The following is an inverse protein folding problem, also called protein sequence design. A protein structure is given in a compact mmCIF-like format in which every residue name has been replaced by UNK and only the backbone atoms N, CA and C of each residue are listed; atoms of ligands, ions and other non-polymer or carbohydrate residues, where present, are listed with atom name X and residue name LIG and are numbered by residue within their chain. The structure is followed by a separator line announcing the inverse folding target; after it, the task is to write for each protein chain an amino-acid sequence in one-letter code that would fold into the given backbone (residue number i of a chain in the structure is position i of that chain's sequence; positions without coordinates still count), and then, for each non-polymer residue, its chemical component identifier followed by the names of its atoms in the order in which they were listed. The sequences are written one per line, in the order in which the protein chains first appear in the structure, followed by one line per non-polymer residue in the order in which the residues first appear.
data_IF_714689995311
#
_entry.id   IF_714689995311
#
_cell.length_a   1.000
_cell.length_b   1.000
_cell.length_c   1.000
_cell.angle_alpha   90.00
_cell.angle_beta   90.00
_cell.angle_gamma   90.00
#
_symmetry.space_group_name_H-M   'P 1'
#
loop_
_entity.id
_entity.type
_entity.pdbx_description
1 polymer ?
#
# COMPACT_ATOMS: atom_id res chain seq x y z
N UNK A 1 -20.79 31.26 -3.36
CA UNK A 1 -19.47 31.89 -3.52
C UNK A 1 -19.40 30.82 -4.51
N UNK A 2 -18.88 31.57 -5.52
CA UNK A 2 -18.95 30.35 -6.50
C UNK A 2 -17.35 30.01 -6.50
N UNK A 3 -17.08 28.80 -6.45
CA UNK A 3 -15.72 28.15 -5.83
C UNK A 3 -14.59 28.34 -7.26
N UNK A 4 -13.66 28.70 -7.47
CA UNK A 4 -12.68 28.77 -8.55
C UNK A 4 -12.74 27.58 -8.81
N UNK A 5 -13.77 27.70 -10.71
CA UNK A 5 -13.20 26.44 -11.32
C UNK A 5 -11.69 26.36 -11.34
N UNK A 6 -11.04 24.97 -10.93
CA UNK A 6 -10.06 24.66 -11.30
C UNK A 6 -9.92 24.30 -12.86
N UNK A 7 -8.84 24.53 -13.82
CA UNK A 7 -9.00 24.68 -15.16
C UNK A 7 -9.17 23.14 -14.90
N UNK A 8 -9.96 22.43 -16.16
CA UNK A 8 -10.62 21.45 -16.45
C UNK A 8 -9.20 20.63 -16.83
N UNK A 9 -8.88 19.30 -16.57
CA UNK A 9 -7.84 18.77 -17.17
C UNK A 9 -7.88 18.78 -19.21
N UNK A 10 -7.29 18.92 -20.08
CA UNK A 10 -7.42 17.94 -21.35
C UNK A 10 -7.77 16.76 -21.17
N UNK A 11 -8.06 15.96 -22.07
CA UNK A 11 -8.31 14.63 -21.41
C UNK A 11 -6.94 13.89 -22.17
N UNK A 12 -6.29 14.13 -22.65
CA UNK A 12 -4.77 13.87 -23.23
C UNK A 12 -3.65 14.10 -21.90
N UNK A 13 -4.29 15.19 -21.20
CA UNK A 13 -3.00 15.30 -19.55
C UNK A 13 -3.76 14.35 -18.69
N UNK A 14 -5.36 14.12 -18.62
CA UNK A 14 -5.66 13.41 -17.71
C UNK A 14 -5.18 12.04 -17.91
N UNK A 15 -5.60 11.01 -19.12
CA UNK A 15 -5.09 10.30 -19.42
C UNK A 15 -3.57 9.67 -18.94
N UNK A 16 -2.42 10.88 -19.50
CA UNK A 16 -1.30 10.83 -19.31
C UNK A 16 -0.98 11.00 -18.02
N UNK A 17 -1.53 11.49 -17.09
CA UNK A 17 -1.86 11.44 -15.29
C UNK A 17 -2.22 10.10 -15.16
N UNK A 18 -3.17 9.23 -15.35
CA UNK A 18 -3.43 7.57 -15.28
C UNK A 18 -2.51 6.84 -15.67
N UNK A 19 -1.80 7.09 -16.61
CA UNK A 19 -0.60 6.43 -17.01
C UNK A 19 0.21 6.43 -15.41
N UNK A 20 0.51 7.49 -15.16
CA UNK A 20 1.66 7.72 -14.02
C UNK A 20 1.04 7.03 -12.73
N UNK A 21 -0.23 7.35 -12.21
CA UNK A 21 -0.62 6.33 -11.26
C UNK A 21 -1.26 4.83 -11.57
N UNK A 22 -0.74 4.22 -12.62
CA UNK A 22 -0.80 3.22 -13.06
C UNK A 22 -0.01 2.66 -12.86
N UNK A 23 1.23 3.37 -13.72
CA UNK A 23 2.86 2.59 -13.60
C UNK A 23 3.19 2.45 -11.94
N UNK A 24 2.58 3.23 -10.98
CA UNK A 24 2.94 3.31 -9.70
C UNK A 24 2.25 2.57 -8.71
N UNK A 25 1.14 2.25 -9.30
CA UNK A 25 0.25 0.89 -8.62
C UNK A 25 0.63 -0.35 -9.35
N UNK A 26 1.30 -0.50 -10.39
CA UNK A 26 1.32 -1.60 -11.25
C UNK A 26 3.27 -1.48 -10.88
N UNK A 27 4.29 -0.88 -9.96
CA UNK A 27 5.77 -1.00 -9.38
C UNK A 27 4.65 -1.59 -7.85
N UNK A 28 3.76 -1.45 -7.49
CA UNK A 28 3.97 -1.85 -6.16
C UNK A 28 2.69 -3.51 -6.09
N UNK A 29 2.02 -3.55 -6.72
CA UNK A 29 1.76 -5.33 -7.31
C UNK A 29 2.86 -5.93 -7.62
N UNK A 30 3.46 -5.88 -8.62
CA UNK A 30 4.10 -6.51 -9.08
C UNK A 30 5.63 -7.26 -8.01
N UNK A 31 5.69 -5.88 -7.42
CA UNK A 31 7.04 -6.16 -6.18
C UNK A 31 6.34 -7.50 -5.09
N UNK A 32 5.09 -7.48 -4.52
CA UNK A 32 4.46 -8.32 -3.74
C UNK A 32 4.58 -9.34 -4.37
N UNK A 33 3.84 -9.83 -5.80
CA UNK A 33 3.63 -10.84 -5.98
C UNK A 33 4.65 -11.47 -6.36
N UNK A 34 5.64 -10.94 -7.09
CA UNK A 34 7.06 -12.11 -7.62
C UNK A 34 8.05 -12.39 -6.79
N UNK A 35 7.91 -11.46 -5.49
CA UNK A 35 9.17 -11.95 -4.26
C UNK A 35 8.60 -13.31 -4.04
N UNK A 36 7.30 -13.78 -3.87
CA UNK A 36 6.97 -15.07 -3.49
C UNK A 36 7.56 -15.93 -3.95
N UNK A 37 7.70 -16.47 -5.47
CA UNK A 37 8.02 -17.24 -6.01
C UNK A 37 10.12 -16.91 -6.11
N UNK A 38 10.33 -16.16 -5.66
CA UNK A 38 11.76 -15.50 -5.58
C UNK A 38 12.44 -16.08 -3.68
N UNK A 39 11.54 -16.19 -2.90
CA UNK A 39 11.68 -16.61 -1.62
C UNK A 39 12.84 -18.01 -1.66
N UNK A 40 12.42 -18.82 -2.06
CA UNK A 40 13.61 -20.30 -1.89
C UNK A 40 15.04 -19.86 -2.11
N UNK A 41 14.99 -19.41 -3.35
CA UNK A 41 16.41 -19.17 -3.81
C UNK A 41 17.03 -17.66 -2.98
N UNK A 42 15.97 -16.93 -2.59
CA UNK A 42 16.77 -16.10 -1.31
C UNK A 42 17.63 -16.21 -0.16
N UNK A 43 16.60 -17.47 0.36
CA UNK A 43 17.04 -18.45 1.32
C UNK A 43 18.35 -19.27 1.40
N UNK A 44 18.39 -19.77 0.14
CA UNK A 44 19.45 -20.64 -0.19
C UNK A 44 20.55 -19.71 -0.01
N UNK A 45 20.98 -18.48 -0.88
CA UNK A 45 22.11 -18.19 -0.75
C UNK A 45 22.59 -17.11 0.43
N UNK A 46 20.80 -16.23 0.90
CA UNK A 46 21.39 -15.51 2.36
C UNK A 46 21.45 -16.41 3.46
N UNK A 47 20.98 -17.44 3.72
CA UNK A 47 21.07 -18.18 4.76
C UNK A 47 19.79 -17.53 5.55
N UNK A 48 19.72 -17.89 6.99
CA UNK A 48 18.94 -16.64 7.64
C UNK A 48 17.15 -17.49 7.62
N UNK A 49 16.71 -19.15 7.32
CA UNK A 49 15.17 -19.16 7.42
C UNK A 49 14.72 -18.88 8.47
N UNK A 50 15.12 -18.47 9.74
CA UNK A 50 14.48 -18.02 10.47
C UNK A 50 13.51 -16.36 10.48
N UNK A 51 14.11 -16.08 9.96
CA UNK A 51 13.75 -14.57 9.23
C UNK A 51 12.97 -14.70 7.96
N UNK A 52 12.90 -15.97 6.85
CA UNK A 52 11.93 -16.43 5.81
C UNK A 52 10.66 -15.28 5.60
N UNK A 53 9.26 -15.78 6.75
CA UNK A 53 8.64 -14.75 6.93
C UNK A 53 8.48 -13.46 6.88
N UNK A 54 9.46 -12.60 7.75
CA UNK A 54 10.09 -11.68 8.25
C UNK A 54 9.75 -10.61 6.61
N UNK A 55 10.63 -11.21 5.15
CA UNK A 55 10.82 -10.89 4.01
C UNK A 55 9.45 -9.99 3.44
N UNK A 56 7.95 -11.12 3.72
CA UNK A 56 6.63 -10.83 3.47
C UNK A 56 5.98 -10.06 4.43
N UNK A 57 6.18 -10.62 5.38
CA UNK A 57 5.42 -9.69 6.96
C UNK A 57 6.05 -8.16 6.92
N UNK A 58 7.68 -7.81 6.48
CA UNK A 58 7.50 -6.62 7.22
C UNK A 58 7.28 -5.78 5.98
N UNK A 59 6.86 -6.06 5.03
CA UNK A 59 6.73 -5.17 3.78
C UNK A 59 5.20 -4.87 3.89
N UNK A 60 4.28 -5.70 4.66
CA UNK A 60 2.50 -5.97 4.82
C UNK A 60 2.33 -5.20 5.95
N UNK A 61 3.39 -4.90 6.93
CA UNK A 61 3.16 -4.64 8.25
C UNK A 61 3.39 -2.92 8.08
N UNK A 62 4.68 -2.52 7.21
CA UNK A 62 5.14 -1.34 7.05
C UNK A 62 3.76 -0.11 5.65
N UNK A 63 3.75 -1.55 4.99
CA UNK A 63 2.58 -0.80 4.01
C UNK A 63 0.92 -0.40 4.79
N UNK A 64 0.54 -1.80 5.39
CA UNK A 64 -0.63 -1.49 6.26
C UNK A 64 -0.63 -0.52 7.02
N UNK A 65 0.47 -0.18 7.75
CA UNK A 65 0.35 0.96 8.74
C UNK A 65 0.31 2.29 8.18
N UNK A 66 1.09 2.42 6.81
CA UNK A 66 1.05 3.56 6.16
C UNK A 66 -0.11 3.72 5.10
N UNK A 67 -0.56 3.41 4.73
CA UNK A 67 -1.93 3.28 3.58
C UNK A 67 -2.82 4.30 4.51
N UNK A 68 -3.72 4.28 5.60
CA UNK A 68 -4.52 5.52 5.92
C UNK A 68 -3.70 6.87 6.49
N UNK A 69 -2.68 7.12 6.67
CA UNK A 69 -1.82 7.81 7.17
C UNK A 69 -1.66 8.53 5.83
N UNK A 70 -0.59 8.55 4.90
CA UNK A 70 -1.06 8.76 4.02
C UNK A 70 -1.62 9.17 2.97
N UNK A 71 -2.78 8.50 3.04
CA UNK A 71 -4.32 8.51 2.51
C UNK A 71 -4.76 10.05 2.95
N UNK A 72 -4.44 10.19 4.25
CA UNK A 72 -5.29 11.41 4.92
C UNK A 72 -4.59 12.35 4.67
N UNK A 73 -2.63 12.93 4.58
CA UNK A 73 -2.26 13.12 4.62
C UNK A 73 -2.40 13.91 3.21
N UNK A 74 -2.54 13.17 2.56
CA UNK A 74 -2.50 13.13 0.76
C UNK A 74 -3.81 14.47 0.82
N UNK A 75 -4.96 14.44 1.84
CA UNK A 75 -6.05 14.91 2.02
C UNK A 75 -6.05 16.64 2.11
N UNK A 76 -5.18 16.80 2.92
CA UNK A 76 -4.73 17.79 3.74
C UNK A 76 -3.36 18.70 3.01
N UNK A 77 -2.17 17.76 2.58
CA UNK A 77 -1.23 18.42 1.60
C UNK A 77 -1.02 17.94 -0.04
N UNK A 78 -1.87 17.56 -0.43
CA UNK A 78 -2.44 17.23 -1.93
C UNK A 78 -1.84 15.86 -2.08
N UNK A 79 -1.87 15.19 -3.33
CA UNK A 79 -1.82 13.99 -3.17
C UNK A 79 0.00 14.24 -3.96
N UNK A 80 0.04 14.54 -4.83
CA UNK A 80 1.19 14.55 -6.02
C UNK A 80 2.23 14.74 -5.26
N UNK A 81 2.81 15.14 -3.88
CA UNK A 81 4.34 15.19 -2.98
C UNK A 81 4.31 14.14 -2.54
N UNK A 82 3.27 13.52 -2.36
CA UNK A 82 3.41 12.00 -1.49
C UNK A 82 3.47 10.52 -2.23
N UNK A 83 2.92 10.71 -3.57
CA UNK A 83 3.45 9.71 -4.82
C UNK A 83 4.19 10.02 -5.00
N UNK A 84 5.50 11.12 -5.55
CA UNK A 84 6.42 11.37 -5.72
C UNK A 84 7.57 11.00 -5.05
N UNK A 85 7.35 11.49 -3.62
CA UNK A 85 8.10 10.34 -2.33
C UNK A 85 8.01 9.26 -1.96
N UNK A 86 6.84 8.79 -2.47
CA UNK A 86 6.85 7.31 -2.13
C UNK A 86 6.81 6.57 -3.25
N UNK A 87 6.92 6.63 -4.54
CA UNK A 87 7.76 6.04 -5.87
C UNK A 87 9.59 6.15 -5.40
N UNK A 88 9.64 7.50 -5.03
CA UNK A 88 11.08 7.31 -4.91
C UNK A 88 11.78 6.74 -3.52
N UNK A 89 11.05 6.34 -2.60
CA UNK A 89 11.22 5.92 -1.41
C UNK A 89 11.12 4.19 -1.99
N UNK A 90 10.19 3.94 -2.91
CA UNK A 90 10.23 2.45 -3.18
C UNK A 90 11.02 2.08 -3.73
N UNK A 91 11.62 2.91 -4.80
CA UNK A 91 12.54 2.93 -5.76
C UNK A 91 14.09 2.45 -5.06
N UNK A 92 14.26 3.46 -3.98
CA UNK A 92 15.83 3.17 -3.07
C UNK A 92 15.65 1.99 -2.92
N UNK A 93 14.40 2.16 -1.80
CA UNK A 93 14.12 0.49 -0.90
C UNK A 93 14.49 -0.52 -1.75
N UNK A 94 14.06 -0.57 -3.13
CA UNK A 94 13.94 -1.88 -3.79
C UNK A 94 15.26 -1.97 -4.49
N UNK A 95 16.55 -1.19 -4.48
CA UNK A 95 17.62 -0.64 -4.76
C UNK A 95 18.89 -1.37 -3.59
N UNK A 96 17.88 -1.03 -2.21
CA UNK A 96 18.61 -1.72 -1.22
C UNK A 96 18.38 -3.44 -1.14
N UNK A 97 17.10 -3.99 -1.29
CA UNK A 97 17.09 -5.15 -1.21
C UNK A 97 17.77 -5.97 -2.70
N UNK A 98 18.43 -5.17 -3.57
CA UNK A 98 18.87 -5.40 -4.40
C UNK A 98 20.37 -6.30 -4.19
N UNK A 99 21.17 -4.89 -3.29
CA UNK A 99 22.42 -4.85 -2.77
C UNK A 99 22.67 -5.61 -1.39
N UNK A 100 21.13 -6.48 -1.04
CA UNK A 100 21.33 -6.99 -0.12
C UNK A 100 22.16 -8.34 0.57
N UNK A 101 22.98 -8.35 1.46
CA UNK A 101 24.07 -9.05 1.64
C UNK A 101 23.92 -10.13 2.91
N UNK A 102 22.61 -9.91 3.49
CA UNK A 102 22.15 -10.77 4.65
C UNK A 102 20.56 -10.66 4.70
N UNK A 103 20.20 -11.85 4.86
CA UNK A 103 18.37 -11.90 5.52
C UNK A 103 18.13 -10.71 6.43
N UNK A 104 19.18 -10.01 7.34
CA UNK A 104 18.22 -8.62 7.94
C UNK A 104 18.44 -7.59 6.91
N UNK A 105 19.20 -7.45 6.14
CA UNK A 105 19.31 -6.33 5.60
C UNK A 105 18.42 -6.36 4.69
N UNK A 106 17.91 -7.35 4.45
CA UNK A 106 16.75 -7.65 2.96
C UNK A 106 15.64 -7.46 3.83
N UNK A 107 15.38 -7.59 5.35
CA UNK A 107 13.74 -7.72 5.78
C UNK A 107 13.82 -6.42 5.86
N UNK A 108 14.82 -5.52 6.58
CA UNK A 108 14.94 -3.77 6.37
C UNK A 108 14.41 -3.24 5.58
N UNK A 109 15.35 -3.54 4.22
CA UNK A 109 14.64 -3.22 2.96
C UNK A 109 13.43 -3.14 2.36
N UNK A 110 12.81 -4.33 2.64
CA UNK A 110 11.38 -4.48 2.36
C UNK A 110 10.29 -3.86 3.31
N UNK A 111 10.75 -3.78 4.78
CA UNK A 111 9.84 -2.69 5.62
C UNK A 111 9.95 -1.21 4.75
N UNK A 112 11.28 -0.84 4.42
CA UNK A 112 11.28 0.53 3.90
C UNK A 112 10.51 0.76 2.55
N UNK A 113 10.55 -0.46 1.67
CA UNK A 113 9.82 -0.57 0.43
C UNK A 113 8.39 -0.75 0.62
N UNK A 114 7.86 -1.22 1.74
CA UNK A 114 6.43 -2.02 2.30
C UNK A 114 5.94 0.19 3.35
N UNK A 115 6.82 0.87 3.36
CA UNK A 115 6.53 2.03 3.60
C UNK A 115 6.16 3.01 2.30
N UNK A 116 7.05 2.78 1.28
CA UNK A 116 6.51 3.20 0.36
C UNK A 116 5.50 2.75 -0.26
N UNK A 117 5.65 1.04 -1.04
CA UNK A 117 4.40 0.85 -1.59
C UNK A 117 3.15 0.95 -0.81
N UNK A 118 2.46 1.36 0.69
CA UNK A 118 1.52 1.61 1.31
C UNK A 118 1.14 2.91 1.12
N UNK A 119 2.56 4.07 1.05
CA UNK A 119 1.94 5.25 0.42
C UNK A 119 1.70 5.80 -1.17
N UNK A 120 1.94 4.66 -2.07
CA UNK A 120 1.78 4.60 -2.83
C UNK A 120 -0.01 4.19 -3.06
N UNK A 121 -0.24 3.05 -2.41
CA UNK A 121 -2.00 2.62 -2.63
C UNK A 121 -2.84 3.75 -2.01
N UNK A 122 -1.86 3.76 -0.86
CA UNK A 122 -3.47 5.10 -0.25
C UNK A 122 -3.39 6.04 -0.95
N UNK A 123 -2.35 6.92 -1.60
CA UNK A 123 -2.12 7.89 -2.44
C UNK A 123 -2.77 7.59 -3.99
N UNK A 124 -2.61 6.84 -4.68
CA UNK A 124 -2.94 6.62 -6.02
C UNK A 124 -4.32 6.53 -6.37
N UNK A 125 -5.06 5.41 -5.51
CA UNK A 125 -6.51 5.25 -5.77
C UNK A 125 -7.71 6.54 -5.23
N UNK A 126 -7.06 7.66 -4.37
CA UNK A 126 -7.13 8.62 -4.48
C UNK A 126 -6.73 9.86 -4.73
N UNK A 127 -6.04 9.90 -6.50
CA UNK A 127 -5.75 10.55 -7.08
C UNK A 127 -7.18 10.59 -8.53
N UNK A 128 -7.50 9.61 -7.96
CA UNK A 128 -8.81 9.11 -9.47
C UNK A 128 -10.29 10.31 -9.15
N UNK A 129 -10.89 10.90 -8.28
CA UNK A 129 -11.54 11.43 -8.10
C UNK A 129 -11.67 12.77 -8.28
N UNK A 130 -10.04 13.34 -7.57
CA UNK A 130 -9.55 14.71 -8.29
C UNK A 130 -9.51 14.74 -9.80
N UNK A 131 -9.06 13.52 -10.72
CA UNK A 131 -8.82 13.85 -11.64
C UNK A 131 -10.42 13.90 -12.45
N UNK A 132 -10.87 12.62 -12.07
CA UNK A 132 -12.52 12.71 -12.63
C UNK A 132 -13.49 13.04 -11.50
N UNK A 133 -14.15 14.57 -11.71
CA UNK A 133 -15.08 15.17 -11.04
C UNK A 133 -16.60 14.27 -11.10
N UNK A 134 -16.87 14.05 -12.42
CA UNK A 134 -17.63 13.19 -13.38
C UNK A 134 -17.86 11.66 -12.52
N UNK A 135 -19.11 11.39 -11.83
CA UNK A 135 -19.10 9.95 -11.83
C UNK A 135 -18.83 8.32 -12.52
N UNK A 136 -19.28 8.89 -14.25
CA UNK A 136 -19.25 7.95 -14.70
C UNK A 136 -17.68 8.05 -15.39
N UNK A 137 -16.96 9.07 -15.65
CA UNK A 137 -15.63 9.05 -15.66
C UNK A 137 -14.60 8.55 -15.01
N UNK A 138 -15.11 8.42 -13.37
CA UNK A 138 -14.66 8.14 -12.15
C UNK A 138 -14.57 6.68 -12.00
N UNK A 139 -15.47 6.13 -12.25
CA UNK A 139 -16.31 4.44 -12.19
C UNK A 139 -15.16 3.81 -13.19
N UNK A 140 -15.50 4.07 -14.61
CA UNK A 140 -14.27 3.94 -15.71
C UNK A 140 -13.09 3.66 -15.57
N UNK A 141 -12.19 4.21 -15.24
CA UNK A 141 -10.93 4.67 -14.45
C UNK A 141 -10.41 3.80 -13.46
N UNK A 142 -11.70 3.51 -12.07
CA UNK A 142 -11.20 2.95 -11.15
C UNK A 142 -11.36 1.40 -11.82
N UNK A 143 -11.70 1.25 -12.62
CA UNK A 143 -12.31 -0.42 -12.92
C UNK A 143 -10.93 -0.29 -14.02
N UNK A 144 -10.71 0.38 -14.81
CA UNK A 144 -9.51 -0.23 -15.76
C UNK A 144 -8.28 -0.01 -14.46
N UNK A 145 -7.80 0.60 -13.49
CA UNK A 145 -6.91 0.77 -12.58
C UNK A 145 -6.83 -0.96 -11.81
N UNK A 146 -8.25 -1.02 -11.58
CA UNK A 146 -8.31 -2.30 -11.01
C UNK A 146 -8.16 -3.41 -11.84
N UNK A 147 -8.38 -3.49 -13.47
CA UNK A 147 -8.57 -4.60 -13.57
C UNK A 147 -7.05 -4.66 -13.67
N UNK A 148 -6.05 -3.64 -13.97
CA UNK A 148 -4.45 -3.76 -14.36
C UNK A 148 -3.94 -4.40 -13.33
N UNK A 149 -4.43 -4.03 -12.17
CA UNK A 149 -3.79 -4.35 -10.82
C UNK A 149 -3.83 -5.71 -10.78
N UNK A 150 -5.17 -6.58 -10.82
CA UNK A 150 -5.30 -7.78 -11.17
C UNK A 150 -4.73 -8.45 -12.32
N UNK A 151 -4.37 -7.86 -13.10
CA UNK A 151 -3.68 -8.44 -14.43
C UNK A 151 -2.55 -8.75 -14.52
N UNK A 152 -2.06 -7.52 -13.36
CA UNK A 152 -0.79 -7.67 -12.60
C UNK A 152 -0.20 -8.64 -11.72
N UNK A 153 -1.09 -8.53 -10.71
CA UNK A 153 -1.01 -9.68 -9.81
C UNK A 153 -1.01 -11.61 -10.57
N UNK A 154 -1.92 -10.88 -11.45
CA UNK A 154 -2.13 -12.25 -12.03
C UNK A 154 -0.87 -13.17 -12.95
N UNK A 155 0.05 -12.34 -13.42
CA UNK A 155 1.95 -12.26 -14.22
C UNK A 155 2.64 -12.17 -13.09
N UNK A 156 2.17 -11.68 -12.37
CA UNK A 156 3.66 -11.41 -11.41
C UNK A 156 4.23 -12.98 -10.66
N UNK A 157 3.38 -13.81 -10.28
CA UNK A 157 3.78 -15.23 -9.92
C UNK A 157 5.10 -15.79 -11.00
N UNK A 158 4.64 -15.71 -12.58
CA UNK A 158 4.79 -16.43 -13.35
C UNK A 158 6.32 -15.66 -13.94
N UNK A 159 6.33 -14.29 -13.67
CA UNK A 159 7.71 -13.43 -14.40
C UNK A 159 8.59 -13.36 -13.29
N UNK A 160 7.87 -13.17 -11.51
CA UNK A 160 9.04 -13.69 -10.47
C UNK A 160 9.49 -15.05 -10.33
N UNK A 161 8.92 -15.97 -11.10
CA UNK A 161 9.79 -17.21 -10.65
C UNK A 161 10.60 -17.42 -11.59
N UNK A 162 10.42 -16.68 -13.34
CA UNK A 162 11.13 -16.53 -14.57
C UNK A 162 12.94 -16.12 -13.96
N UNK A 163 12.10 -14.57 -13.63
CA UNK A 163 13.42 -13.60 -13.59
C UNK A 163 14.51 -14.19 -12.31
N UNK A 164 13.45 -15.01 -10.98
CA UNK A 164 14.75 -15.48 -9.97
C UNK A 164 15.00 -16.89 -10.53
N UNK A 165 14.51 -17.47 -11.57
CA UNK A 165 15.31 -18.76 -12.07
C UNK A 165 16.51 -18.65 -13.37
N UNK A 166 16.19 -17.73 -14.31
CA UNK A 166 17.38 -17.35 -15.04
C UNK A 166 18.26 -15.97 -14.78
N UNK A 167 18.19 -15.20 -13.69
CA UNK A 167 18.76 -13.49 -13.42
C UNK A 167 19.03 -13.93 -11.97
N UNK A 168 18.55 -15.14 -11.26
CA UNK A 168 18.78 -14.58 -9.70
C UNK A 168 17.67 -14.26 -9.32
N UNK A 169 17.58 -13.68 -7.89
CA UNK A 169 16.42 -13.47 -7.40
C UNK A 169 16.29 -11.93 -7.11
N UNK A 170 17.75 -11.11 -7.55
CA UNK A 170 18.00 -10.03 -7.44
C UNK A 170 17.34 -9.02 -8.41
N UNK A 171 17.44 -9.82 -9.43
CA UNK A 171 16.71 -8.90 -10.65
C UNK A 171 15.60 -9.22 -10.39
N UNK A 172 15.00 -9.35 -9.67
CA UNK A 172 13.38 -8.84 -9.37
C UNK A 172 13.21 -7.63 -8.29
N UNK A 173 14.17 -7.56 -8.01
CA UNK A 173 14.24 -5.96 -7.06
C UNK A 173 15.04 -5.09 -8.32
N UNK A 174 15.91 -5.30 -9.36
CA UNK A 174 16.27 -4.26 -10.22
C UNK A 174 15.43 -3.93 -11.06
N UNK A 175 13.95 -5.07 -11.34
CA UNK A 175 13.04 -4.60 -12.38
C UNK A 175 12.67 -3.39 -11.71
N UNK A 176 12.59 -3.40 -10.57
CA UNK A 176 11.48 -2.19 -9.97
C UNK A 176 12.67 -0.67 -10.08
N UNK A 177 13.60 -0.44 -10.36
CA UNK A 177 14.15 0.19 -10.77
C UNK A 177 13.96 1.05 -11.87
N UNK A 178 13.90 0.36 -13.30
CA UNK A 178 13.73 1.57 -14.62
C UNK A 178 12.11 1.81 -14.65
N UNK A 179 11.38 0.70 -13.95
CA UNK A 179 10.00 1.26 -13.68
C UNK A 179 9.51 2.25 -12.96
N UNK A 180 10.19 2.26 -11.77
CA UNK A 180 10.25 3.69 -10.78
C UNK A 180 10.34 5.04 -11.01
N UNK A 181 11.37 5.04 -12.10
CA UNK A 181 12.03 5.72 -12.98
C UNK A 181 11.06 6.57 -14.09
N UNK A 182 10.48 5.32 -14.45
CA UNK A 182 9.64 5.97 -15.59
C UNK A 182 8.28 6.13 -14.98
N UNK A 183 7.52 5.86 -13.75
CA UNK A 183 6.83 5.90 -12.82
C UNK A 183 6.90 7.30 -12.45
N UNK A 184 7.81 7.62 -11.78
CA UNK A 184 8.36 8.83 -11.44
C UNK A 184 8.51 9.71 -12.46
N UNK A 185 8.85 9.62 -13.69
CA UNK A 185 8.69 11.00 -14.27
C UNK A 185 7.49 11.19 -15.10
N UNK A 186 6.57 10.14 -15.14
CA UNK A 186 5.04 10.22 -15.66
C UNK A 186 4.16 11.09 -14.22
N UNK A 187 4.72 10.66 -13.19
CA UNK A 187 3.88 11.37 -11.96
C UNK A 187 4.18 13.09 -11.77
N UNK A 188 5.70 13.03 -11.98
CA UNK A 188 6.41 14.52 -12.04
C UNK A 188 5.80 15.00 -12.71
N UNK A 189 5.61 14.93 -14.34
CA UNK A 189 5.57 15.63 -14.70
C UNK A 189 4.04 15.76 -15.28
N UNK A 190 2.93 14.99 -15.23
CA UNK A 190 1.41 15.06 -15.26
C UNK A 190 0.53 14.96 -14.52
N UNK A 191 1.20 14.69 -13.35
CA UNK A 191 -0.02 14.48 -12.01
C UNK A 191 -0.12 15.96 -11.83
N UNK A 192 -0.99 16.91 -11.60
CA UNK A 192 -1.67 18.12 -11.32
C UNK A 192 -1.13 18.53 -10.05
N UNK A 193 -0.90 19.55 -9.88
CA UNK A 193 -0.81 20.07 -8.04
C UNK A 193 -1.73 20.53 -7.79
N UNK A 194 -3.00 19.27 -6.92
CA UNK A 194 -4.10 20.10 -6.55
C UNK A 194 -3.41 20.34 -4.63
N UNK A 195 -3.96 21.64 -4.64
CA UNK A 195 -4.14 22.23 -3.45
C UNK A 195 -5.23 22.30 -2.47
N UNK A 196 -5.54 21.38 -1.16
CA UNK A 196 -7.07 21.70 -1.07
C UNK A 196 -7.17 22.83 -0.16
N UNK A 197 -8.63 23.50 -1.06
CA UNK A 197 -8.46 24.97 -0.31
C UNK A 197 -9.21 24.70 1.26
N UNK A 198 -8.55 23.48 2.09
CA UNK A 198 -8.82 23.34 3.64
C UNK A 198 -8.29 24.86 4.29
N UNK A 199 -9.00 25.50 4.87
CA UNK A 199 -8.38 27.24 5.53
C UNK A 199 -8.88 26.74 6.91
N UNK A 200 -8.20 26.06 6.89
CA UNK A 200 -8.01 25.34 8.75
C UNK A 200 -6.89 24.47 9.57
N UNK A 201 -6.46 24.64 10.76
CA UNK A 201 -5.37 24.50 10.83
C UNK A 201 -5.24 22.86 10.66
N UNK A 202 -4.41 21.94 10.69
CA UNK A 202 -4.44 20.76 10.04
C UNK A 202 -3.81 20.09 10.98
N UNK A 203 -4.87 19.58 11.61
CA UNK A 203 -4.69 18.44 13.20
C UNK A 203 -4.85 16.79 12.63
N UNK A 204 -3.99 16.53 12.31
CA UNK A 204 -3.27 15.42 12.44
C UNK A 204 -3.72 14.49 13.73
N UNK A 205 -4.41 13.07 13.64
CA UNK A 205 -4.55 12.52 14.38
C UNK A 205 -3.91 11.58 14.54
N UNK A 206 -2.76 11.83 15.41
CA UNK A 206 -1.51 11.37 15.91
C UNK A 206 -1.81 9.95 17.16
N UNK A 207 -3.11 10.51 17.54
CA UNK A 207 -3.31 8.97 18.44
C UNK A 207 -4.01 8.04 17.71
N UNK A 208 -5.42 8.54 17.14
CA UNK A 208 -5.82 7.52 16.06
C UNK A 208 -4.87 6.80 15.22
N UNK A 209 -3.46 7.13 14.40
CA UNK A 209 -2.47 6.34 13.55
C UNK A 209 -1.97 5.93 14.35
N UNK A 210 -1.44 6.10 15.79
CA UNK A 210 -1.17 5.21 16.41
C UNK A 210 -1.63 3.86 16.99
N UNK A 211 -3.06 4.39 17.05
CA UNK A 211 -3.90 3.12 17.32
C UNK A 211 -3.87 2.24 16.71
N UNK A 212 -4.17 2.60 15.05
CA UNK A 212 -4.34 1.87 13.82
C UNK A 212 -2.93 1.23 13.48
N UNK A 213 -1.64 1.63 13.74
CA UNK A 213 -0.83 0.79 14.13
C UNK A 213 -0.17 -0.18 14.82
N UNK A 214 -0.70 -0.21 15.84
CA UNK A 214 -1.00 -0.74 17.19
C UNK A 214 -1.66 -1.78 16.83
N UNK A 215 -3.21 -1.61 16.58
CA UNK A 215 -4.16 -2.73 16.28
C UNK A 215 -3.75 -3.37 15.02
N UNK A 216 -3.23 -2.93 13.47
CA UNK A 216 -3.22 -3.61 12.59
C UNK A 216 -1.79 -4.39 12.78
N UNK A 217 -1.08 -3.70 13.40
CA UNK A 217 0.56 -4.21 13.72
C UNK A 217 0.30 -5.43 14.53
N UNK A 218 -0.37 -4.82 15.85
CA UNK A 218 0.24 -6.62 16.55
C UNK A 218 -1.26 -7.75 15.95
N UNK A 219 -2.73 -7.50 15.22
CA UNK A 219 -3.01 -8.47 14.50
C UNK A 219 -2.31 -9.15 13.56
N UNK A 220 -1.23 -8.21 13.02
CA UNK A 220 -0.20 -9.10 11.86
C UNK A 220 0.77 -10.26 12.65
N UNK A 221 1.33 -9.62 13.62
CA UNK A 221 2.05 -10.22 14.68
C UNK A 221 1.24 -11.58 15.34
N UNK A 222 0.04 -11.49 15.55
CA UNK A 222 -0.78 -12.37 16.50
C UNK A 222 -1.02 -13.62 15.42
N UNK A 223 -1.01 -13.43 14.00
CA UNK A 223 -1.46 -14.63 13.13
C UNK A 223 -0.14 -15.01 12.87
N UNK A 224 0.96 -14.48 12.38
CA UNK A 224 2.64 -14.37 12.25
C UNK A 224 2.93 -16.01 13.69
N UNK A 225 2.77 -15.53 14.68
CA UNK A 225 3.24 -16.22 15.77
C UNK A 225 2.44 -17.65 16.28
N UNK A 226 0.88 -17.43 15.79
CA UNK A 226 0.34 -18.58 15.68
C UNK A 226 0.29 -19.93 14.86
N UNK A 227 1.26 -19.30 13.51
CA UNK A 227 1.47 -20.01 12.69
C UNK A 227 2.62 -20.65 13.01
N UNK A 228 3.63 -20.07 14.25
CA UNK A 228 4.88 -20.29 14.37
C UNK A 228 4.60 -21.42 15.79
N UNK A 229 3.59 -21.40 16.10
CA UNK A 229 2.92 -22.45 17.23
C UNK A 229 3.47 -21.75 18.72
N UNK A 230 4.14 -20.12 18.89
CA UNK A 230 4.11 -19.39 20.17
C UNK A 230 3.05 -19.13 20.89
N UNK A 231 2.27 -20.02 21.37
CA UNK A 231 1.14 -19.57 22.14
C UNK A 231 0.95 -18.38 22.90
N UNK A 232 1.82 -18.10 23.70
CA UNK A 232 1.69 -17.04 24.69
C UNK A 232 2.16 -16.08 23.50
N UNK A 233 3.06 -15.44 23.13
CA UNK A 233 3.22 -14.47 22.36
C UNK A 233 2.13 -13.71 21.72
N UNK A 234 1.41 -15.22 21.11
CA UNK A 234 0.28 -14.34 19.82
C UNK A 234 -1.08 -14.73 20.77
N UNK A 235 -0.89 -15.27 22.41
CA UNK A 235 -2.19 -14.34 22.87
C UNK A 235 -1.50 -12.96 23.18
N UNK A 236 -0.37 -12.55 23.94
CA UNK A 236 -0.02 -11.26 24.04
C UNK A 236 -0.71 -10.42 22.82
N UNK A 237 -0.03 -10.26 21.97
CA UNK A 237 0.00 -9.57 20.45
C UNK A 237 -1.90 -9.40 20.50
N UNK A 238 -2.24 -10.69 20.65
CA UNK A 238 -4.18 -11.02 20.73
C UNK A 238 -4.95 -10.10 21.27
N UNK A 239 -4.37 -9.97 22.73
CA UNK A 239 -4.93 -8.76 23.35
C UNK A 239 -4.46 -7.57 23.45
N UNK A 240 -3.39 -7.40 22.77
CA UNK A 240 -3.11 -6.01 22.40
C UNK A 240 -3.65 -5.41 21.24
N UNK A 241 -4.27 -6.39 20.22
CA UNK A 241 -5.51 -6.35 19.32
C UNK A 241 -6.54 -5.76 19.43
N UNK A 242 -7.18 -6.31 20.46
CA UNK A 242 -8.22 -5.91 21.17
C UNK A 242 -8.01 -4.73 21.71
N UNK A 243 -7.37 -4.61 23.14
CA UNK A 243 -7.30 -3.19 23.61
C UNK A 243 -7.13 -2.21 22.71
N UNK A 244 -6.04 -2.16 21.41
CA UNK A 244 -5.93 -1.45 20.45
C UNK A 244 -6.88 -0.71 19.34
N UNK A 245 -8.06 -1.73 19.48
CA UNK A 245 -9.34 -1.77 18.37
C UNK A 245 -10.23 -0.99 19.38
N UNK A 246 -10.28 -1.65 20.35
CA UNK A 246 -11.60 -1.10 21.27
C UNK A 246 -10.93 0.63 22.02
N UNK A 247 -9.43 0.67 22.12
CA UNK A 247 -9.01 2.25 22.41
C UNK A 247 -9.81 3.10 21.32
N UNK A 248 -9.40 2.20 19.41
CA UNK A 248 -9.37 3.17 18.00
C UNK A 248 -10.61 3.32 18.43
N UNK A 249 -11.73 2.39 18.98
CA UNK A 249 -13.35 2.67 18.17
C UNK A 249 -13.68 4.16 19.53
N UNK A 250 -12.87 4.14 20.85
CA UNK A 250 -13.72 5.13 21.58
C UNK A 250 -13.12 6.76 21.17
N UNK A 251 -11.90 6.18 21.34
CA UNK A 251 -11.24 7.18 20.27
C UNK A 251 -11.55 8.11 19.38
N UNK A 252 -11.70 7.40 17.94
CA UNK A 252 -12.73 7.70 16.94
C UNK A 252 -13.95 8.75 16.97
N UNK A 253 -14.95 8.01 18.41
CA UNK A 253 -16.13 8.39 18.29
C UNK A 253 -15.83 9.87 18.96
N UNK A 254 -15.02 10.13 19.64
CA UNK A 254 -14.62 11.25 20.47
C UNK A 254 -14.01 12.82 19.59
N UNK A 255 -13.14 11.93 18.58
CA UNK A 255 -12.23 12.72 17.97
C UNK A 255 -12.69 13.43 16.81
N UNK A 256 -12.68 14.99 16.19
CA UNK A 256 -13.89 15.57 14.91
C UNK A 256 -12.70 15.28 14.16
N UNK A 257 -11.05 15.06 14.25
CA UNK A 257 -10.18 15.05 12.76
C UNK A 257 -10.10 13.16 12.88
N UNK A 258 -10.88 12.84 13.35
CA UNK A 258 -10.94 11.29 13.07
C UNK A 258 -10.48 10.46 11.38
N UNK A 259 -9.12 9.61 11.80
CA UNK A 259 -8.97 8.91 10.54
C UNK A 259 -9.58 7.75 10.01
N UNK A 260 -10.62 7.75 10.69
CA UNK A 260 -11.35 6.08 10.20
C UNK A 260 -12.69 7.18 11.06
N UNK A 261 -13.47 7.81 10.31
CA UNK A 261 -14.51 8.33 11.21
C UNK A 261 -15.46 7.41 11.50
N UNK A 262 -16.05 6.98 12.66
CA UNK A 262 -16.91 5.53 13.12
C UNK A 262 -18.37 5.96 12.34
N UNK A 263 -18.44 7.23 12.29
CA UNK A 263 -20.31 7.28 11.56
C UNK A 263 -19.99 7.05 10.13
N UNK A 264 -18.99 6.46 9.59
CA UNK A 264 -19.20 6.10 8.39
C UNK A 264 -19.70 4.22 8.34
N UNK A 265 -20.01 3.85 9.80
CA UNK A 265 -20.12 2.31 9.65
C UNK A 265 -21.43 2.12 9.92
N UNK A 266 -22.24 3.56 10.47
CA UNK A 266 -23.22 3.43 11.13
C UNK A 266 -24.47 3.47 9.56
N UNK A 267 -23.91 3.64 8.26
CA UNK A 267 -24.70 2.89 6.77
C UNK A 267 -24.22 1.97 6.77
N UNK A 268 -25.78 0.99 6.11
CA UNK A 268 -25.50 0.05 6.18
C UNK A 268 -24.77 -0.24 4.59
N UNK A 269 -24.91 0.18 3.46
CA UNK A 269 -24.08 0.26 2.69
C UNK A 269 -22.44 0.05 2.73
N UNK A 270 -22.42 0.98 3.55
CA UNK A 270 -20.42 1.05 3.68
C UNK A 270 -20.13 0.34 4.54
N UNK A 271 -20.82 -0.45 5.69
CA UNK A 271 -20.96 -2.10 6.32
C UNK A 271 -20.22 -3.21 5.21
N UNK A 272 -21.93 -3.52 4.51
CA UNK A 272 -21.82 -4.56 3.23
C UNK A 272 -20.36 -3.93 2.47
N UNK A 273 -20.04 -3.42 2.06
CA UNK A 273 -19.21 -2.98 1.11
C UNK A 273 -18.01 -3.26 1.68
N UNK A 274 -17.84 -2.98 2.98
CA UNK A 274 -16.19 -3.30 3.75
C UNK A 274 -16.50 -4.74 4.35
N UNK A 275 -17.05 -5.51 4.44
CA UNK A 275 -17.60 -6.96 4.52
C UNK A 275 -17.02 -7.57 2.61
N UNK A 276 -17.61 -7.09 2.84
CA UNK A 276 -17.46 -7.95 1.21
C UNK A 276 -15.83 -7.43 0.59
N UNK A 277 -15.37 -6.33 0.98
CA UNK A 277 -13.98 -6.37 1.02
C UNK A 277 -13.33 -7.33 1.23
N UNK A 278 -13.58 -7.46 2.49
CA UNK A 278 -13.08 -8.26 3.27
C UNK A 278 -12.63 -9.70 3.17
N UNK A 279 -13.80 -10.25 2.58
CA UNK A 279 -14.24 -11.46 2.22
C UNK A 279 -13.35 -11.63 0.89
N UNK A 280 -13.82 -11.00 -0.26
CA UNK A 280 -13.21 -10.91 -1.88
C UNK A 280 -11.46 -11.02 -1.35
N UNK A 281 -10.81 -10.12 -0.10
CA UNK A 281 -9.53 -10.17 -0.42
C UNK A 281 -9.14 -11.27 0.43
N UNK A 282 -9.76 -12.00 1.53
CA UNK A 282 -9.81 -13.31 2.04
C UNK A 282 -9.45 -14.43 0.95
N UNK A 283 -10.25 -14.46 -0.07
CA UNK A 283 -10.84 -15.03 -1.09
C UNK A 283 -9.55 -15.00 -2.14
N UNK A 284 -9.13 -13.60 -2.71
CA UNK A 284 -7.82 -13.99 -2.94
C UNK A 284 -6.85 -14.17 -2.63
N UNK A 285 -6.53 -14.11 -1.43
CA UNK A 285 -5.39 -14.44 -0.96
C UNK A 285 -5.32 -15.70 -0.73
N UNK A 286 -6.26 -16.19 -0.37
CA UNK A 286 -6.42 -17.71 -0.60
C UNK A 286 -5.76 -18.80 -1.33
N UNK A 287 -6.28 -17.82 -2.65
CA UNK A 287 -6.13 -18.42 -3.92
C UNK A 287 -4.81 -18.69 -4.31
N UNK A 288 -4.22 -17.29 -4.39
CA UNK A 288 -2.87 -17.29 -4.36
C UNK A 288 -1.16 -17.68 -4.01
N UNK A 289 -2.29 -18.15 -2.80
CA UNK A 289 -0.81 -18.83 -1.84
C UNK A 289 -1.07 -20.64 -1.96
N UNK A 290 -2.15 -21.01 -2.33
CA UNK A 290 -2.73 -22.57 -2.36
C UNK A 290 -2.92 -22.96 -4.16
N UNK A 291 -2.86 -21.72 -4.74
CA UNK A 291 -2.64 -22.42 -6.25
C UNK A 291 -1.34 -21.92 -6.93
#
# INVERSE_FOLDING_TARGET
MTTPSQPALTFRQALLAMLGISLVLMLSALDQTVIGNALPSIVSELNGFELYAWVATGYLLASIVTIPIFGRLGDFYGRKPFVLAATVIFTLASLLCALADSMLALVIGRALQGVGGGMLIGTAFACVPELFPDTRQRLRWQVLLSAMFSVVNAIGPGLGGYLAGEFGWRSVFWLNLPLGVIALFFAWRFLPWYRPQTAGAIRLDWIGAMLIVLSLGSLQLFVEWLGQRALAISLLCGVITVVAMTGLWFWERRCTFALLPAGLFANRSIRLLFIMSLLAGAIMFTLLFYL
#
